data_IF_786379422452
#
_entry.id   IF_786379422452
#
_cell.length_a   1.000
_cell.length_b   1.000
_cell.length_c   1.000
_cell.angle_alpha   90.00
_cell.angle_beta   90.00
_cell.angle_gamma   90.00
#
_symmetry.space_group_name_H-M   'P 1'
#
loop_
_entity.id
_entity.type
_entity.pdbx_description
1 polymer ?
#
# COMPACT_ATOMS: atom_id res chain seq x y z
N UNK A 1 14.85 -21.76 68.38
CA UNK A 1 14.61 -22.15 66.18
C UNK A 1 14.20 -20.66 65.92
N UNK A 2 14.88 -20.09 65.16
CA UNK A 2 14.88 -19.14 65.03
C UNK A 2 14.76 -19.24 63.36
N UNK A 3 13.76 -18.98 62.50
CA UNK A 3 13.35 -19.21 61.29
C UNK A 3 13.44 -17.84 60.54
N UNK A 4 14.79 -18.03 59.34
CA UNK A 4 15.31 -17.19 58.86
C UNK A 4 14.10 -16.55 57.20
N UNK A 5 13.60 -15.43 57.22
CA UNK A 5 13.24 -15.21 55.83
C UNK A 5 13.78 -15.57 54.72
N UNK A 6 13.40 -16.07 53.42
CA UNK A 6 13.51 -16.26 52.54
C UNK A 6 12.93 -14.72 51.70
N UNK A 7 14.31 -13.86 51.50
CA UNK A 7 13.84 -12.69 50.16
C UNK A 7 13.99 -13.18 49.00
N UNK A 8 12.51 -12.99 48.15
CA UNK A 8 12.43 -13.57 47.08
C UNK A 8 12.87 -11.95 46.35
N UNK A 9 14.10 -12.05 45.41
CA UNK A 9 14.35 -11.22 44.31
C UNK A 9 13.31 -10.90 43.28
N UNK A 10 12.43 -9.98 43.20
CA UNK A 10 11.73 -9.51 42.33
C UNK A 10 12.31 -9.02 41.09
N UNK A 11 12.78 -9.89 39.87
CA UNK A 11 13.53 -9.81 38.66
C UNK A 11 12.60 -8.89 37.90
N UNK A 12 12.77 -7.78 38.32
CA UNK A 12 12.26 -6.59 36.94
C UNK A 12 13.14 -7.00 35.57
N UNK A 13 12.35 -7.58 34.59
CA UNK A 13 12.41 -7.31 33.54
C UNK A 13 12.41 -6.33 32.75
N UNK A 14 13.36 -5.44 32.95
CA UNK A 14 13.79 -3.91 32.24
C UNK A 14 13.21 -4.19 30.64
N UNK A 15 11.60 -3.36 30.20
CA UNK A 15 11.65 -3.75 29.24
C UNK A 15 12.41 -2.65 28.28
N UNK A 16 13.32 -2.91 27.69
CA UNK A 16 14.03 -2.29 26.50
C UNK A 16 12.88 -1.22 25.92
N UNK A 17 12.66 -0.34 26.22
CA UNK A 17 11.82 0.46 25.19
C UNK A 17 12.71 0.77 23.87
N UNK A 18 12.22 0.08 22.62
CA UNK A 18 12.93 -0.30 21.62
C UNK A 18 12.30 0.71 20.85
N UNK A 19 13.39 1.83 20.56
CA UNK A 19 13.22 3.16 20.02
C UNK A 19 12.29 2.85 19.04
N UNK A 20 11.33 3.48 18.66
CA UNK A 20 10.08 3.48 17.04
C UNK A 20 10.94 4.07 16.35
N UNK A 21 11.08 2.78 15.01
CA UNK A 21 11.64 3.41 14.01
C UNK A 21 10.79 4.80 13.06
N UNK A 22 11.58 5.40 12.23
CA UNK A 22 10.80 6.60 11.28
C UNK A 22 10.73 5.84 10.20
N UNK A 23 9.59 6.55 9.96
CA UNK A 23 8.57 6.33 8.44
C UNK A 23 8.69 7.44 8.18
N UNK A 24 9.18 8.10 7.12
CA UNK A 24 8.92 8.97 6.19
C UNK A 24 7.72 9.14 5.36
N UNK A 25 6.61 10.54 5.53
CA UNK A 25 5.98 10.11 4.59
C UNK A 25 5.99 10.92 3.32
N UNK A 26 5.89 10.49 2.12
CA UNK A 26 6.32 11.37 0.52
C UNK A 26 4.86 11.34 0.10
N UNK A 27 4.38 12.54 -0.48
CA UNK A 27 3.17 12.74 -1.08
C UNK A 27 3.40 13.31 -2.24
N UNK A 28 3.36 12.38 -3.41
CA UNK A 28 3.53 13.36 -4.90
C UNK A 28 2.57 13.72 -5.50
N UNK A 29 0.84 13.70 -4.63
CA UNK A 29 -0.11 14.25 -5.55
C UNK A 29 -0.72 13.32 -6.60
N UNK A 30 -0.99 13.67 -7.76
CA UNK A 30 -1.45 13.31 -8.94
C UNK A 30 -0.22 13.16 -10.08
N UNK A 31 0.26 12.43 -9.89
CA UNK A 31 1.03 12.12 -11.44
C UNK A 31 1.06 10.66 -12.48
N UNK A 32 2.01 10.84 -13.35
CA UNK A 32 1.78 9.68 -14.35
C UNK A 32 2.49 8.84 -13.67
N UNK A 33 2.40 7.05 -13.71
CA UNK A 33 2.84 6.57 -13.44
C UNK A 33 4.88 6.16 -13.86
N UNK A 34 4.74 6.20 -14.73
CA UNK A 34 6.23 5.72 -14.77
C UNK A 34 7.58 7.05 -14.26
N UNK A 35 6.44 8.66 -13.96
CA UNK A 35 7.25 9.48 -12.67
C UNK A 35 7.22 8.97 -11.37
N UNK A 36 6.13 8.19 -10.87
CA UNK A 36 6.24 7.88 -9.75
C UNK A 36 6.82 6.55 -9.42
N UNK A 37 7.21 5.59 -10.35
CA UNK A 37 7.92 4.79 -10.24
C UNK A 37 9.31 4.61 -10.51
N UNK A 38 9.74 6.25 -10.93
CA UNK A 38 11.04 6.38 -11.13
C UNK A 38 11.34 6.69 -9.55
N UNK A 39 10.47 7.85 -9.16
CA UNK A 39 10.32 7.85 -7.24
C UNK A 39 10.99 6.88 -6.37
N UNK A 40 9.75 6.12 -6.85
CA UNK A 40 9.54 4.45 -5.73
C UNK A 40 10.78 3.82 -5.72
N UNK A 41 11.60 3.38 -7.06
CA UNK A 41 12.50 2.78 -7.53
C UNK A 41 14.20 3.45 -7.10
N UNK A 42 14.03 4.79 -6.71
CA UNK A 42 14.79 5.49 -6.16
C UNK A 42 15.04 5.62 -4.74
N UNK A 43 13.79 5.77 -3.74
CA UNK A 43 13.79 5.28 -2.43
C UNK A 43 13.97 4.24 -2.19
N UNK A 44 13.67 3.25 -3.10
CA UNK A 44 14.01 1.50 -2.30
C UNK A 44 15.55 1.56 -2.49
N UNK A 45 16.24 2.13 -3.44
CA UNK A 45 17.26 2.02 -3.60
C UNK A 45 18.29 2.86 -2.23
N UNK A 46 17.91 3.58 -1.57
CA UNK A 46 17.91 4.25 -1.06
C UNK A 46 18.32 3.74 0.47
N UNK A 47 17.07 3.74 0.50
CA UNK A 47 16.54 2.22 1.57
C UNK A 47 17.08 1.01 1.76
N UNK A 48 17.87 -0.08 0.70
CA UNK A 48 18.64 -0.73 0.41
C UNK A 48 19.93 -0.42 1.04
N UNK A 49 20.47 0.73 0.54
CA UNK A 49 21.67 1.27 1.01
C UNK A 49 21.45 1.86 2.48
N UNK A 50 20.59 2.13 2.83
CA UNK A 50 20.16 2.71 4.40
C UNK A 50 20.62 4.08 4.57
N UNK A 51 20.47 4.62 3.39
CA UNK A 51 20.63 6.27 3.49
C UNK A 51 19.25 6.82 4.16
N UNK A 52 18.56 5.96 3.88
CA UNK A 52 16.73 6.78 4.46
C UNK A 52 15.95 5.66 5.30
N UNK A 53 15.82 6.16 6.33
CA UNK A 53 14.62 5.14 6.93
C UNK A 53 13.74 4.29 5.85
N UNK A 54 12.59 3.85 6.73
CA UNK A 54 11.44 3.68 5.87
C UNK A 54 10.47 4.55 5.58
N UNK A 55 10.06 4.29 4.11
CA UNK A 55 9.13 5.26 3.68
C UNK A 55 7.43 4.60 3.02
N UNK A 56 6.51 5.53 3.52
CA UNK A 56 5.27 5.72 2.97
C UNK A 56 4.81 6.77 1.83
N UNK A 57 5.07 6.21 0.66
CA UNK A 57 4.51 6.72 -0.35
C UNK A 57 3.28 7.17 -0.86
N UNK A 58 2.38 8.63 -1.13
CA UNK A 58 1.33 8.56 -1.32
C UNK A 58 1.44 9.08 -3.06
N UNK A 59 0.41 8.47 -3.66
CA UNK A 59 0.19 8.90 -5.12
C UNK A 59 -1.36 8.89 -5.37
N UNK A 60 -2.06 9.79 -6.49
CA UNK A 60 -3.24 9.33 -7.21
C UNK A 60 -2.46 9.37 -8.73
N UNK A 61 -3.23 8.12 -9.17
CA UNK A 61 -2.74 8.45 -10.75
C UNK A 61 -4.14 8.62 -12.11
N UNK A 62 -3.81 9.64 -13.15
CA UNK A 62 -4.97 9.28 -14.28
C UNK A 62 -5.07 8.02 -14.40
N UNK A 63 -6.58 7.57 -15.55
CA UNK A 63 -6.56 6.25 -15.74
C UNK A 63 -5.77 5.45 -16.47
N UNK A 64 -5.49 4.52 -15.57
CA UNK A 64 -4.39 3.23 -16.01
C UNK A 64 -4.67 1.70 -15.65
N UNK A 65 -4.26 1.20 -16.20
CA UNK A 65 -4.25 -0.44 -16.17
C UNK A 65 -2.72 -0.93 -15.91
N UNK A 66 -2.55 -1.67 -15.02
CA UNK A 66 -1.31 -2.17 -14.56
C UNK A 66 -1.86 -3.39 -14.38
N UNK A 67 -0.55 -4.51 -15.23
CA UNK A 67 -0.45 -5.99 -15.23
C UNK A 67 1.05 -5.89 -14.61
N UNK A 68 0.50 -7.21 -13.41
CA UNK A 68 1.62 -7.72 -12.67
C UNK A 68 1.83 -9.07 -13.10
N UNK A 69 3.27 -9.49 -12.80
CA UNK A 69 4.50 -10.38 -12.70
C UNK A 69 3.32 -11.80 -13.04
N UNK A 70 2.23 -12.22 -12.45
CA UNK A 70 1.98 -13.40 -12.32
C UNK A 70 0.33 -12.94 -12.97
N UNK A 71 -0.02 -12.08 -13.58
CA UNK A 71 -1.01 -11.54 -14.99
C UNK A 71 -0.88 -12.06 -15.83
N UNK A 72 -2.05 -12.36 -16.62
CA UNK A 72 -2.41 -12.91 -17.89
C UNK A 72 -2.55 -11.69 -19.18
N UNK A 73 -2.14 -11.21 -19.92
CA UNK A 73 -2.97 -10.32 -20.91
C UNK A 73 -4.30 -10.86 -21.24
N UNK A 74 -4.42 -11.79 -21.20
CA UNK A 74 -6.30 -12.45 -21.30
C UNK A 74 -6.57 -11.95 -20.50
N UNK A 75 -6.59 -11.59 -18.97
CA UNK A 75 -7.27 -10.89 -18.46
C UNK A 75 -7.57 -9.09 -18.85
N UNK A 76 -6.83 -8.73 -19.97
CA UNK A 76 -7.21 -7.47 -20.65
C UNK A 76 -8.33 -7.42 -21.51
N UNK A 77 -9.66 -7.35 -21.47
CA UNK A 77 -10.79 -7.06 -22.32
C UNK A 77 -10.52 -6.23 -23.38
N UNK A 78 -10.21 -4.61 -23.01
CA UNK A 78 -10.38 -3.84 -23.63
C UNK A 78 -9.21 -3.80 -25.03
N UNK A 79 -9.35 -3.63 -25.99
CA UNK A 79 -8.37 -3.67 -26.71
C UNK A 79 -7.84 -1.90 -26.90
N UNK A 80 -6.68 -1.74 -27.78
CA UNK A 80 -6.25 -0.79 -27.96
C UNK A 80 -6.63 0.67 -28.58
N UNK A 81 -7.39 0.11 -29.12
CA UNK A 81 -8.73 1.87 -29.32
C UNK A 81 -9.45 2.17 -28.01
N UNK A 82 -9.98 1.10 -27.46
CA UNK A 82 -10.85 1.24 -26.52
C UNK A 82 -9.97 2.11 -25.61
N UNK A 83 -9.12 1.47 -25.16
CA UNK A 83 -8.03 2.50 -24.51
C UNK A 83 -7.74 4.08 -24.29
N UNK A 84 -7.20 3.72 -25.68
CA UNK A 84 -7.07 5.05 -26.55
C UNK A 84 -8.35 6.04 -26.04
N UNK A 85 -9.49 5.51 -26.23
CA UNK A 85 -10.72 6.47 -26.49
C UNK A 85 -11.20 7.01 -25.14
N UNK A 86 -10.39 6.28 -23.93
CA UNK A 86 -10.94 6.27 -22.66
C UNK A 86 -9.84 7.17 -22.12
N UNK A 87 -8.94 7.32 -22.88
CA UNK A 87 -7.75 8.01 -21.86
C UNK A 87 -6.83 6.99 -20.71
N UNK A 88 -7.10 5.78 -21.17
CA UNK A 88 -6.49 5.00 -20.25
C UNK A 88 -5.27 4.32 -20.65
N UNK A 89 -4.31 4.66 -19.65
CA UNK A 89 -2.73 4.05 -20.14
C UNK A 89 -2.77 2.41 -19.66
N UNK A 90 -1.63 1.95 -20.20
CA UNK A 90 -1.33 0.44 -19.83
C UNK A 90 -0.03 0.49 -19.94
N UNK A 91 0.37 -0.58 -18.81
CA UNK A 91 1.88 -0.44 -18.41
C UNK A 91 2.06 -2.17 -17.81
N UNK A 92 3.34 -2.38 -18.02
CA UNK A 92 3.63 -4.02 -17.10
C UNK A 92 4.28 -3.60 -16.01
N UNK A 93 3.51 -4.31 -15.31
CA UNK A 93 4.35 -3.67 -13.52
C UNK A 93 4.86 -4.27 -13.11
N UNK A 94 6.10 -3.92 -12.17
CA UNK A 94 7.02 -5.26 -11.47
C UNK A 94 6.75 -5.73 -10.48
N UNK A 95 4.98 -5.92 -10.31
CA UNK A 95 4.65 -6.09 -8.96
C UNK A 95 3.82 -7.42 -8.67
N UNK A 96 3.73 -8.18 -7.50
CA UNK A 96 3.26 -9.39 -7.49
C UNK A 96 1.36 -8.98 -7.95
N UNK A 97 0.94 -10.35 -8.22
CA UNK A 97 -0.72 -10.16 -8.62
C UNK A 97 -0.57 -9.92 -10.26
N UNK A 98 -2.00 -10.11 -10.53
CA UNK A 98 -2.52 -9.93 -11.52
C UNK A 98 -3.01 -8.72 -12.19
N UNK A 99 -3.89 -8.42 -13.11
CA UNK A 99 -4.16 -7.22 -13.97
C UNK A 99 -5.18 -6.13 -12.76
N UNK A 100 -4.89 -4.96 -12.92
CA UNK A 100 -5.69 -3.73 -11.83
C UNK A 100 -5.72 -2.66 -12.56
N UNK A 101 -6.76 -2.01 -12.07
CA UNK A 101 -7.07 -0.98 -12.56
C UNK A 101 -6.43 0.54 -11.76
N UNK A 102 -6.04 1.41 -12.45
CA UNK A 102 -5.56 2.65 -11.25
C UNK A 102 -6.38 4.11 -11.63
N UNK A 103 -7.23 4.89 -10.96
CA UNK A 103 -7.09 5.96 -11.13
C UNK A 103 -7.92 7.17 -10.37
N UNK A 104 -8.48 8.40 -10.81
CA UNK A 104 -9.17 9.49 -10.40
C UNK A 104 -10.27 8.80 -8.65
N UNK A 105 -10.07 9.03 -7.44
CA UNK A 105 -10.72 8.60 -6.49
C UNK A 105 -10.11 7.25 -5.78
N UNK A 106 -9.16 6.80 -6.56
CA UNK A 106 -8.54 5.76 -5.29
C UNK A 106 -7.25 6.47 -4.56
N UNK A 107 -7.30 5.81 -2.44
CA UNK A 107 -5.92 6.14 -2.30
C UNK A 107 -5.17 5.40 -2.46
N UNK A 108 -4.21 5.42 -3.23
CA UNK A 108 -2.86 4.51 -3.27
C UNK A 108 -2.03 4.67 -2.04
N UNK A 109 -0.97 3.76 -1.58
CA UNK A 109 -0.25 3.84 -0.56
C UNK A 109 0.75 3.20 -0.85
N UNK A 110 2.16 3.21 -1.07
CA UNK A 110 3.21 2.20 -1.43
C UNK A 110 4.25 2.42 -0.27
N UNK A 111 4.57 1.79 0.74
CA UNK A 111 5.40 1.53 1.78
C UNK A 111 6.51 0.56 1.15
N UNK A 112 7.66 1.52 1.32
CA UNK A 112 8.91 1.40 0.82
C UNK A 112 9.51 0.84 2.27
N UNK A 113 9.91 -0.20 3.04
CA UNK A 113 10.20 -1.07 3.99
C UNK A 113 11.05 -2.01 3.70
N UNK A 114 12.41 -2.11 4.70
CA UNK A 114 13.07 -3.02 5.10
C UNK A 114 12.53 -4.05 6.23
N UNK A 115 11.61 -5.43 5.64
CA UNK A 115 11.30 -6.31 6.30
C UNK A 115 12.18 -6.67 7.48
N UNK A 116 13.56 -6.94 7.37
CA UNK A 116 14.49 -7.55 8.37
C UNK A 116 14.58 -6.58 9.19
N UNK A 117 14.21 -5.77 9.40
CA UNK A 117 13.75 -4.18 10.18
C UNK A 117 12.48 -4.33 11.18
N UNK A 118 11.59 -4.69 10.72
CA UNK A 118 10.48 -5.23 11.52
C UNK A 118 9.97 -6.99 11.39
N UNK A 119 10.02 -7.35 10.34
CA UNK A 119 9.50 -9.10 10.32
C UNK A 119 9.70 -9.62 9.22
N UNK A 120 10.96 -10.46 8.87
CA UNK A 120 11.34 -10.80 7.36
C UNK A 120 9.95 -11.54 6.89
N UNK A 121 8.85 -11.43 6.90
CA UNK A 121 8.15 -12.51 6.15
C UNK A 121 7.45 -11.37 5.95
N UNK A 122 6.87 -11.75 4.38
CA UNK A 122 5.89 -11.58 3.35
C UNK A 122 4.80 -11.65 4.03
N UNK A 123 4.64 -12.72 4.06
CA UNK A 123 3.00 -13.20 4.33
C UNK A 123 2.51 -12.57 5.37
N UNK A 124 3.06 -12.19 6.28
CA UNK A 124 2.69 -11.40 7.63
C UNK A 124 2.63 -10.02 7.01
N UNK A 125 3.59 -9.17 6.19
CA UNK A 125 3.32 -8.04 6.18
C UNK A 125 2.33 -7.73 4.96
N UNK A 126 2.11 -8.65 3.79
CA UNK A 126 0.46 -8.66 3.12
C UNK A 126 -0.82 -8.48 4.13
N UNK A 127 -0.57 -9.29 4.97
CA UNK A 127 -1.53 -9.57 6.30
C UNK A 127 -1.85 -8.19 6.58
N UNK A 128 -0.50 -7.60 7.57
CA UNK A 128 -0.50 -6.55 7.78
C UNK A 128 -1.27 -5.28 7.01
N UNK A 129 -0.92 -5.02 5.85
CA UNK A 129 -1.60 -3.94 5.08
C UNK A 129 -2.95 -4.31 4.81
N UNK A 130 -3.36 -5.48 4.56
CA UNK A 130 -4.91 -6.03 4.66
C UNK A 130 -5.30 -5.36 5.95
N UNK A 131 -4.69 -5.55 7.82
CA UNK A 131 -5.44 -5.44 8.24
C UNK A 131 -5.45 -3.45 8.76
N UNK A 132 -4.28 -3.04 7.94
CA UNK A 132 -4.24 -1.34 8.11
C UNK A 132 -5.73 -0.89 6.87
N UNK A 133 -5.86 -1.39 6.07
CA UNK A 133 -7.31 -0.77 5.27
C UNK A 133 -8.34 -1.23 6.12
N UNK A 134 -8.71 -2.58 6.42
CA UNK A 134 -10.22 -3.01 7.19
C UNK A 134 -10.18 -2.12 8.49
N UNK A 135 -8.91 -2.06 9.18
CA UNK A 135 -9.60 -0.69 10.53
C UNK A 135 -9.65 0.68 10.08
N UNK A 136 -8.72 1.09 8.72
CA UNK A 136 -9.35 2.29 8.49
C UNK A 136 -10.72 1.83 7.64
N UNK A 137 -11.18 1.15 6.99
CA UNK A 137 -12.57 1.13 6.56
C UNK A 137 -13.47 1.26 7.92
N UNK A 138 -13.08 0.54 8.97
CA UNK A 138 -13.81 -0.01 10.26
C UNK A 138 -14.26 1.77 10.68
N UNK A 139 -13.22 2.85 10.76
CA UNK A 139 -13.41 3.94 11.08
C UNK A 139 -14.20 5.04 10.12
N UNK A 140 -14.77 4.55 9.04
CA UNK A 140 -15.73 4.84 8.60
C UNK A 140 -17.12 3.86 8.41
N UNK A 141 -17.26 3.09 9.56
CA UNK A 141 -18.58 2.15 9.21
C UNK A 141 -18.51 1.32 8.56
N UNK A 142 -17.47 0.93 7.76
CA UNK A 142 -17.57 -0.28 6.70
C UNK A 142 -17.06 -1.57 7.04
N UNK A 143 -17.82 -2.21 7.43
CA UNK A 143 -17.64 -3.86 7.48
C UNK A 143 -17.01 -4.20 6.81
N UNK A 144 -15.47 -4.78 6.68
CA UNK A 144 -14.36 -5.52 5.13
C UNK A 144 -13.33 -6.16 6.09
N UNK A 145 -13.43 -7.27 5.03
CA UNK A 145 -12.53 -8.80 5.95
C UNK A 145 -11.24 -8.74 4.61
N UNK A 146 -10.55 -9.73 5.36
CA UNK A 146 -9.36 -10.60 4.44
C UNK A 146 -10.11 -12.33 3.97
N UNK A 147 -9.91 -12.50 2.85
CA UNK A 147 -10.11 -13.41 2.37
C UNK A 147 -8.99 -14.69 2.14
N UNK A 148 -8.92 -15.59 2.69
CA UNK A 148 -7.70 -16.34 2.74
C UNK A 148 -7.48 -16.69 1.35
N UNK A 149 -6.42 -16.80 1.08
CA UNK A 149 -5.71 -17.50 -0.13
C UNK A 149 -5.86 -16.08 -1.50
N UNK A 150 -6.98 -15.17 -1.43
CA UNK A 150 -7.12 -14.04 -2.15
C UNK A 150 -6.53 -12.47 -1.72
N UNK A 151 -5.80 -12.24 -1.92
CA UNK A 151 -4.82 -11.05 -1.77
C UNK A 151 -6.06 -9.72 -1.93
N UNK A 152 -5.83 -8.87 -0.67
CA UNK A 152 -6.62 -7.54 -0.75
C UNK A 152 -7.76 -7.75 0.39
N UNK A 153 -8.57 -6.60 0.37
CA UNK A 153 -9.55 -6.74 1.50
C UNK A 153 -10.83 -6.46 0.66
N UNK A 154 -11.93 -6.83 1.82
CA UNK A 154 -13.22 -7.32 0.61
C UNK A 154 -14.66 -6.95 1.61
N UNK A 155 -15.56 -6.45 1.22
CA UNK A 155 -17.18 -6.27 1.08
C UNK A 155 -17.88 -7.26 0.98
N UNK A 156 -18.31 -7.82 1.58
CA UNK A 156 -18.81 -9.39 1.44
C UNK A 156 -18.05 -10.06 0.01
N UNK A 157 -18.22 -10.32 -0.79
CA UNK A 157 -18.16 -10.72 -2.18
C UNK A 157 -17.50 -9.83 -3.13
N UNK A 158 -17.23 -8.60 -3.01
CA UNK A 158 -16.65 -7.81 -3.77
C UNK A 158 -15.80 -7.10 -2.97
N UNK A 159 -14.35 -6.71 -3.95
CA UNK A 159 -13.30 -6.36 -3.96
C UNK A 159 -13.06 -4.64 -3.45
N UNK A 160 -12.67 -4.30 -2.70
CA UNK A 160 -12.69 -2.95 -2.00
C UNK A 160 -10.76 -2.44 -2.48
N UNK A 161 -10.21 -2.82 -1.98
CA UNK A 161 -9.19 -2.93 -1.89
C UNK A 161 -7.87 -3.96 -2.66
N UNK A 162 -6.94 -3.68 -3.78
CA UNK A 162 -6.11 -4.40 -3.76
C UNK A 162 -4.61 -4.17 -3.92
N UNK A 163 -4.12 -5.07 -2.92
CA UNK A 163 -2.76 -5.55 -2.94
C UNK A 163 -1.60 -5.99 -4.07
N UNK A 164 -0.88 -5.00 -4.40
CA UNK A 164 0.44 -5.45 -5.20
C UNK A 164 1.83 -5.59 -4.80
N UNK A 165 2.87 -6.27 -4.25
CA UNK A 165 3.72 -5.78 -4.12
C UNK A 165 5.38 -5.86 -4.59
N UNK A 166 6.15 -5.84 -4.81
CA UNK A 166 7.59 -6.58 -4.38
C UNK A 166 8.85 -6.00 -3.68
N UNK A 167 8.80 -7.13 -3.42
CA UNK A 167 10.09 -7.08 -2.75
C UNK A 167 11.65 -7.62 -3.23
N UNK A 168 12.73 -6.97 -2.85
CA UNK A 168 13.93 -6.88 -3.27
C UNK A 168 14.99 -6.72 -1.92
N UNK A 169 15.86 -7.69 -1.47
CA UNK A 169 16.64 -7.71 -0.54
C UNK A 169 16.05 -7.69 0.74
N UNK A 170 14.67 -7.77 0.57
CA UNK A 170 13.77 -7.60 2.02
C UNK A 170 13.59 -6.17 1.90
N UNK A 171 13.47 -5.66 1.10
CA UNK A 171 12.92 -4.01 0.74
C UNK A 171 11.83 -3.76 -0.36
N UNK A 172 10.81 -3.50 0.42
CA UNK A 172 9.36 -3.26 -0.06
C UNK A 172 8.97 -2.61 -1.17
N UNK A 173 8.61 -2.65 -2.10
CA UNK A 173 7.98 -1.39 -3.33
C UNK A 173 6.22 -1.96 -3.63
N UNK A 174 5.79 -1.00 -4.56
CA UNK A 174 4.70 -0.95 -4.43
C UNK A 174 3.45 -1.39 -2.98
N UNK A 175 2.32 -1.54 -3.16
CA UNK A 175 1.55 -1.83 -2.52
C UNK A 175 -0.55 -1.92 -2.51
N UNK A 176 -0.51 -1.20 -1.89
CA UNK A 176 -2.09 -0.84 -2.00
C UNK A 176 -2.98 0.50 -2.75
N UNK A 177 -3.72 -0.34 -3.24
CA UNK A 177 -4.78 0.75 -3.84
C UNK A 177 -6.67 0.50 -2.59
N UNK A 178 -7.10 1.19 -2.79
CA UNK A 178 -7.80 1.77 -1.82
C UNK A 178 -9.29 2.65 -2.79
N UNK A 179 -10.37 1.47 -3.14
CA UNK A 179 -11.25 1.90 -4.20
C UNK A 179 -12.11 3.17 -2.97
N UNK A 180 -11.95 4.56 -2.67
CA UNK A 180 -12.39 5.59 -2.11
C UNK A 180 -13.94 5.68 -2.85
N UNK A 181 -13.41 6.60 -4.02
CA UNK A 181 -14.58 7.14 -5.05
C UNK A 181 -14.03 7.08 -6.65
N UNK A 182 -13.38 5.92 -6.93
CA UNK A 182 -13.52 6.04 -8.83
C UNK A 182 -14.92 5.39 -9.77
N UNK A 183 -14.24 5.80 -10.28
CA UNK A 183 -15.64 5.03 -11.75
C UNK A 183 -15.12 3.72 -11.46
N UNK A 184 -16.12 2.71 -11.19
CA UNK A 184 -15.75 1.13 -11.09
C UNK A 184 -16.22 0.72 -12.30
N UNK A 185 -16.58 1.39 -13.26
CA UNK A 185 -17.00 0.88 -14.59
C UNK A 185 -15.77 1.03 -15.86
N UNK A 186 -14.56 1.52 -15.35
CA UNK A 186 -12.87 1.03 -15.76
C UNK A 186 -12.66 -0.47 -15.56
N UNK A 187 -12.91 -0.75 -14.13
CA UNK A 187 -12.89 -2.34 -13.84
C UNK A 187 -13.12 -3.63 -15.28
N UNK A 188 -14.49 -2.81 -16.05
CA UNK A 188 -14.95 -3.64 -17.27
C UNK A 188 -14.41 -3.66 -17.84
N UNK A 189 -13.24 -3.17 -18.58
CA UNK A 189 -11.93 -3.25 -19.05
C UNK A 189 -10.70 -4.52 -18.75
N UNK A 190 -10.70 -5.09 -17.92
CA UNK A 190 -10.15 -6.26 -17.15
C UNK A 190 -11.11 -7.13 -16.71
N UNK A 191 -10.58 -8.45 -16.33
CA UNK A 191 -10.64 -9.76 -15.08
C UNK A 191 -10.04 -9.31 -14.70
N UNK A 192 -10.29 -8.84 -13.12
CA UNK A 192 -9.42 -8.72 -11.66
C UNK A 192 -9.09 -9.72 -11.44
N UNK A 193 -8.01 -9.91 -11.09
CA UNK A 193 -7.36 -10.99 -10.40
C UNK A 193 -7.94 -12.45 -11.04
N UNK A 194 -7.88 -12.37 -12.48
CA UNK A 194 -8.52 -13.83 -12.54
C UNK A 194 -10.01 -14.21 -12.62
N UNK A 195 -10.99 -13.39 -11.68
CA UNK A 195 -12.06 -13.65 -11.15
C UNK A 195 -13.31 -13.68 -11.70
N UNK A 196 -14.09 -13.69 -12.34
CA UNK A 196 -14.96 -13.45 -13.40
C UNK A 196 -16.08 -13.36 -12.13
N UNK A 197 -16.21 -14.20 -11.42
CA UNK A 197 -17.70 -13.95 -10.70
C UNK A 197 -17.40 -13.08 -9.51
N UNK A 198 -16.28 -12.42 -9.00
CA UNK A 198 -16.49 -11.41 -8.16
C UNK A 198 -16.11 -9.89 -8.79
N UNK A 199 -16.78 -9.05 -7.85
CA UNK A 199 -17.32 -7.39 -8.52
C UNK A 199 -16.24 -6.77 -7.79
N UNK A 200 -15.91 -5.59 -7.78
CA UNK A 200 -15.77 -4.46 -7.51
C UNK A 200 -16.39 -3.35 -6.34
N UNK A 201 -16.22 -3.04 -5.62
CA UNK A 201 -16.81 -2.39 -4.43
C UNK A 201 -15.91 -1.00 -4.51
N UNK A 202 -16.41 0.50 -3.72
CA UNK A 202 -16.06 1.44 -3.45
C UNK A 202 -16.64 2.05 -2.05
N UNK A 203 -16.00 2.86 -1.26
CA UNK A 203 -16.50 3.33 0.09
C UNK A 203 -17.37 4.18 -0.50
N UNK A 204 -17.56 5.07 -1.74
CA UNK A 204 -18.66 5.73 -2.40
C UNK A 204 -19.95 5.24 -2.57
N UNK A 205 -20.12 3.80 -3.05
CA UNK A 205 -20.60 2.91 -3.10
C UNK A 205 -21.64 2.29 -1.89
N UNK A 206 -21.09 1.71 -0.99
CA UNK A 206 -20.90 1.34 0.23
C UNK A 206 -22.04 2.46 0.96
N UNK A 207 -21.22 3.66 0.98
CA UNK A 207 -21.59 4.37 2.33
C UNK A 207 -22.80 5.63 1.27
N UNK A 208 -22.66 5.75 -0.08
CA UNK A 208 -23.88 6.93 -0.03
C UNK A 208 -23.35 7.76 -0.46
N UNK A 209 -21.75 7.96 -0.28
CA UNK A 209 -21.53 9.33 -0.13
C UNK A 209 -19.90 9.82 -0.27
N UNK A 210 -19.82 10.69 -0.81
CA UNK A 210 -18.36 10.85 -1.14
C UNK A 210 -17.43 11.34 0.50
N UNK A 211 -16.29 10.41 -0.02
CA UNK A 211 -15.63 10.52 1.66
C UNK A 211 -13.92 11.39 1.21
N UNK A 212 -13.64 12.58 1.87
CA UNK A 212 -12.16 12.90 1.70
C UNK A 212 -11.53 12.24 2.09
N UNK A 213 -10.49 11.96 0.66
CA UNK A 213 -9.39 11.19 0.72
C UNK A 213 -8.04 11.52 1.85
N UNK A 214 -8.11 13.17 1.93
CA UNK A 214 -7.33 13.62 3.36
C UNK A 214 -7.41 12.40 4.85
N UNK A 215 -9.23 12.42 4.74
CA UNK A 215 -9.56 11.96 6.08
C UNK A 215 -8.91 10.70 6.07
N UNK A 216 -9.80 9.79 5.04
CA UNK A 216 -8.32 8.50 4.81
C UNK A 216 -7.47 8.35 4.59
N UNK A 217 -6.28 9.10 4.47
CA UNK A 217 -5.34 9.01 4.28
C UNK A 217 -4.39 9.24 5.87
N UNK A 218 -5.55 10.32 6.96
CA UNK A 218 -5.34 10.18 8.38
C UNK A 218 -5.30 8.91 8.85
N UNK A 219 -6.37 8.78 9.01
CA UNK A 219 -6.43 7.03 9.51
C UNK A 219 -5.70 5.98 8.60
N UNK A 220 -5.24 6.40 7.55
CA UNK A 220 -4.52 4.90 7.53
C UNK A 220 -3.14 4.87 8.00
N UNK A 221 -2.81 6.31 8.26
CA UNK A 221 -1.78 6.57 8.84
C UNK A 221 -1.34 6.23 10.06
N UNK A 222 -2.56 6.25 11.09
CA UNK A 222 -2.50 5.94 12.36
C UNK A 222 -2.49 4.11 12.54
N UNK A 223 -3.30 3.70 11.65
CA UNK A 223 -3.12 1.99 11.53
C UNK A 223 -1.98 1.69 11.38
N UNK A 224 -1.56 2.19 10.07
CA UNK A 224 0.05 1.74 9.99
C UNK A 224 0.62 2.22 10.84
N UNK A 225 1.15 3.12 11.35
CA UNK A 225 1.70 3.49 12.53
C UNK A 225 1.75 2.30 13.90
N UNK A 226 1.08 2.17 14.10
CA UNK A 226 0.52 1.04 15.01
C UNK A 226 1.02 -0.23 14.67
N UNK A 227 0.44 -0.96 13.63
CA UNK A 227 0.45 -1.71 12.63
C UNK A 227 1.91 -2.55 12.77
N UNK A 228 2.38 -1.44 12.36
CA UNK A 228 4.38 -1.70 11.77
C UNK A 228 5.54 -0.88 12.84
N UNK A 229 4.84 -0.18 13.73
CA UNK A 229 5.38 0.25 14.95
C UNK A 229 6.39 0.91 14.15
N UNK A 230 6.26 2.39 13.49
CA UNK A 230 6.90 3.55 13.29
C UNK A 230 5.96 4.70 13.15
N UNK A 231 7.12 5.74 13.81
CA UNK A 231 6.59 7.50 14.07
C UNK A 231 6.93 7.65 12.56
N UNK A 232 5.64 8.66 11.90
CA UNK A 232 5.39 8.67 10.49
C UNK A 232 5.79 10.28 11.01
N UNK A 233 6.51 10.87 10.05
CA UNK A 233 7.67 12.10 9.68
C UNK A 233 7.06 12.52 8.09
N UNK A 234 7.16 14.20 8.03
CA UNK A 234 7.30 14.73 6.30
C UNK A 234 8.15 14.20 5.95
N UNK A 235 8.25 13.92 5.10
CA UNK A 235 9.43 13.89 4.05
C UNK A 235 9.45 15.67 4.11
N UNK A 236 10.34 16.03 5.06
CA UNK A 236 11.01 17.10 4.87
C UNK A 236 12.15 17.19 3.58
N UNK A 237 12.31 17.56 2.45
CA UNK A 237 13.71 18.05 2.10
C UNK A 237 14.94 17.80 2.11
N UNK A 238 15.27 16.75 2.87
CA UNK A 238 16.29 16.24 3.19
C UNK A 238 17.57 17.14 1.14
N UNK A 239 17.79 17.55 1.27
CA UNK A 239 18.07 18.49 0.00
C UNK A 239 18.58 17.12 -1.10
N UNK A 240 17.77 16.37 -1.40
CA UNK A 240 18.26 15.21 -2.37
C UNK A 240 18.32 16.47 -3.46
N UNK A 241 19.43 16.45 -4.11
CA UNK A 241 19.48 17.00 -5.11
C UNK A 241 19.28 16.01 -6.34
N UNK A 242 18.09 16.02 -6.46
CA UNK A 242 17.15 15.50 -7.77
C UNK A 242 18.02 16.08 -8.85
N UNK A 243 18.51 16.73 -9.38
CA UNK A 243 19.59 16.99 -10.54
C UNK A 243 20.48 16.31 -10.74
N UNK A 244 21.50 15.72 -9.70
CA UNK A 244 22.99 15.00 -9.58
C UNK A 244 22.13 13.44 -9.85
N UNK A 245 20.93 12.56 -9.95
CA UNK A 245 20.49 11.67 -10.38
C UNK A 245 20.27 11.35 -11.88
N UNK A 246 20.18 12.53 -12.49
CA UNK A 246 20.34 12.24 -14.10
C UNK A 246 19.28 11.57 -14.31
N UNK A 247 17.70 11.84 -13.80
CA UNK A 247 16.72 11.30 -14.10
C UNK A 247 15.19 12.32 -14.77
N UNK A 248 15.91 13.46 -14.52
CA UNK A 248 14.62 14.63 -14.94
C UNK A 248 15.46 15.21 -16.55
N UNK A 249 15.69 14.82 -17.47
CA UNK A 249 15.87 15.27 -18.58
C UNK A 249 14.62 15.29 -19.72
#
# INVERSE_FOLDING_TARGET
MMSTPVCLKQVHKEKTCSKVKTCLMLDLGRKEYEQSLVVQNLVAEWRKKKRIPDCLIFVEYPHLITLGRSGSIQHLLADRSMLEKHGVGFFLANRGGDITYHGPGQFIAYPVMDLKEWQPDVGRYLRSLEHCIINTLADFGVLADSIPELTGVWVGDKKIASIGIRTSQWVTSHGLALNVSPDLSYFDFIVPCGLRSKGMTSMMEILGAVVDTSEIKRRFCVHFSQIFERDLAPWRAVSIDWQTSGCFA
#
